data_IF_857693831608
#
_entry.id   IF_857693831608
#
_cell.length_a   1.000
_cell.length_b   1.000
_cell.length_c   1.000
_cell.angle_alpha   90.00
_cell.angle_beta   90.00
_cell.angle_gamma   90.00
#
_symmetry.space_group_name_H-M   'P 1'
#
loop_
_entity.id
_entity.type
_entity.pdbx_description
1 polymer ?
#
# COMPACT_ATOMS: atom_id res chain seq x y z
N UNK A 1 -29.04 43.27 23.28
CA UNK A 1 -27.89 42.12 23.55
C UNK A 1 -28.58 40.43 23.39
N UNK A 2 -29.87 40.08 23.37
CA UNK A 2 -30.19 39.10 22.24
C UNK A 2 -30.60 38.44 20.95
N UNK A 3 -30.30 40.13 20.11
CA UNK A 3 -30.37 40.12 18.69
C UNK A 3 -28.95 39.74 18.36
N UNK A 4 -27.69 39.70 18.97
CA UNK A 4 -26.45 39.78 19.10
C UNK A 4 -26.10 37.80 18.73
N UNK A 5 -26.36 37.51 19.80
CA UNK A 5 -26.06 36.09 19.88
C UNK A 5 -27.10 35.22 19.03
N UNK A 6 -28.04 35.42 18.35
CA UNK A 6 -29.17 34.68 17.04
C UNK A 6 -28.09 35.13 15.29
N UNK A 7 -27.62 36.06 15.32
CA UNK A 7 -26.94 36.45 14.30
C UNK A 7 -25.64 35.44 13.95
N UNK A 8 -25.01 35.17 14.89
CA UNK A 8 -23.79 34.04 15.25
C UNK A 8 -23.83 33.07 14.96
N UNK A 9 -25.27 32.35 15.55
CA UNK A 9 -25.14 30.46 15.50
C UNK A 9 -26.01 30.56 13.86
N UNK A 10 -26.39 31.41 12.87
CA UNK A 10 -26.78 31.10 11.80
C UNK A 10 -25.59 31.16 10.77
N UNK A 11 -24.79 31.78 11.03
CA UNK A 11 -23.32 31.97 10.27
C UNK A 11 -22.47 30.82 10.21
N UNK A 12 -22.51 30.07 11.61
CA UNK A 12 -21.58 29.06 11.81
C UNK A 12 -22.25 27.41 11.24
N UNK A 13 -24.14 27.65 11.39
CA UNK A 13 -23.99 26.86 10.29
C UNK A 13 -24.05 26.87 8.79
N UNK A 14 -24.06 27.94 8.37
CA UNK A 14 -24.37 28.34 7.12
C UNK A 14 -22.14 27.40 6.61
N UNK A 15 -21.41 28.26 7.34
CA UNK A 15 -20.10 27.53 6.68
C UNK A 15 -20.07 26.33 6.99
N UNK A 16 -20.45 25.14 7.35
CA UNK A 16 -19.88 23.99 7.22
C UNK A 16 -21.23 23.01 5.96
N UNK A 17 -21.94 23.82 5.64
CA UNK A 17 -23.07 23.50 4.47
C UNK A 17 -22.45 23.84 3.28
N UNK A 18 -21.67 25.14 3.61
CA UNK A 18 -21.25 25.69 2.67
C UNK A 18 -19.29 24.50 1.89
N UNK A 19 -18.69 24.40 3.02
CA UNK A 19 -17.72 23.46 3.08
C UNK A 19 -18.52 22.04 2.52
N UNK A 20 -19.28 21.46 2.88
CA UNK A 20 -19.94 20.19 2.54
C UNK A 20 -20.24 20.23 1.19
N UNK A 21 -21.09 21.30 0.63
CA UNK A 21 -21.58 21.89 -0.80
C UNK A 21 -20.52 21.79 -1.43
N UNK A 22 -19.03 22.80 -1.33
CA UNK A 22 -17.81 22.94 -2.00
C UNK A 22 -17.43 21.41 -2.11
N UNK A 23 -16.57 20.46 -1.27
CA UNK A 23 -16.62 19.28 -1.63
C UNK A 23 -17.07 18.20 -2.38
N UNK A 24 -18.43 18.03 -1.77
CA UNK A 24 -18.99 17.39 -2.73
C UNK A 24 -19.28 17.71 -4.37
N UNK A 25 -19.32 19.13 -4.57
CA UNK A 25 -18.99 19.49 -5.73
C UNK A 25 -17.81 19.33 -6.78
N UNK A 26 -16.74 19.91 -6.20
CA UNK A 26 -15.44 18.75 -6.51
C UNK A 26 -15.40 17.50 -6.09
N UNK A 27 -15.54 16.74 -5.54
CA UNK A 27 -15.71 15.64 -5.31
C UNK A 27 -16.24 14.64 -6.97
N UNK A 28 -17.49 15.45 -7.08
CA UNK A 28 -18.51 15.16 -8.17
C UNK A 28 -17.73 14.93 -9.36
N UNK A 29 -16.78 16.40 -9.54
CA UNK A 29 -15.89 16.93 -10.98
C UNK A 29 -14.86 16.33 -11.41
N UNK A 30 -13.86 16.06 -10.06
CA UNK A 30 -13.05 14.82 -10.76
C UNK A 30 -13.19 13.56 -10.62
N UNK A 31 -14.38 12.90 -10.30
CA UNK A 31 -14.84 12.02 -10.50
C UNK A 31 -15.29 11.82 -12.06
N UNK A 32 -16.30 12.69 -12.68
CA UNK A 32 -16.54 12.85 -13.89
C UNK A 32 -15.57 13.37 -15.05
N UNK A 33 -14.52 14.35 -14.48
CA UNK A 33 -13.36 14.06 -15.42
C UNK A 33 -12.55 12.85 -15.48
N UNK A 34 -11.93 12.43 -14.40
CA UNK A 34 -11.83 11.28 -14.32
C UNK A 34 -11.79 9.78 -15.48
N UNK A 35 -13.37 9.66 -14.80
CA UNK A 35 -14.30 9.08 -16.58
C UNK A 35 -13.75 9.53 -17.78
N UNK A 36 -14.37 10.53 -18.11
CA UNK A 36 -14.27 11.35 -19.46
C UNK A 36 -12.64 10.80 -20.00
N UNK A 37 -11.80 11.03 -19.18
CA UNK A 37 -10.46 11.08 -19.81
C UNK A 37 -9.54 9.60 -19.45
N UNK A 38 -10.40 8.79 -19.01
CA UNK A 38 -10.00 7.47 -18.69
C UNK A 38 -8.94 7.45 -18.09
N UNK A 39 -8.41 8.05 -17.04
CA UNK A 39 -7.58 8.07 -15.58
C UNK A 39 -8.63 7.15 -14.30
N UNK A 40 -8.21 6.24 -14.28
CA UNK A 40 -8.34 5.33 -13.03
C UNK A 40 -7.94 5.81 -11.81
N UNK A 41 -6.48 6.66 -11.91
CA UNK A 41 -6.29 7.59 -10.24
C UNK A 41 -6.59 8.66 -10.04
N UNK A 42 -7.62 9.46 -11.14
CA UNK A 42 -8.17 10.51 -10.97
C UNK A 42 -10.12 10.39 -10.61
N UNK A 43 -10.43 9.12 -10.96
CA UNK A 43 -11.51 8.40 -10.16
C UNK A 43 -11.12 7.95 -8.72
N UNK A 44 -10.40 7.73 -8.28
CA UNK A 44 -9.83 6.83 -7.32
C UNK A 44 -10.12 8.31 -6.02
N UNK A 45 -9.27 9.41 -6.52
CA UNK A 45 -8.78 10.59 -5.76
C UNK A 45 -10.44 11.21 -5.45
N UNK A 46 -11.54 10.97 -6.73
CA UNK A 46 -12.61 11.61 -6.54
C UNK A 46 -13.59 10.82 -5.62
N UNK A 47 -13.68 9.60 -5.62
CA UNK A 47 -14.09 8.52 -4.65
C UNK A 47 -13.61 8.96 -3.35
N UNK A 48 -12.49 9.25 -2.65
CA UNK A 48 -11.62 9.82 -1.81
C UNK A 48 -11.82 11.25 -1.43
N UNK A 49 -12.25 11.91 -2.24
CA UNK A 49 -12.75 12.91 -1.70
C UNK A 49 -14.66 13.17 -1.45
N UNK A 50 -15.00 12.18 -2.13
CA UNK A 50 -16.49 12.18 -1.41
C UNK A 50 -16.12 11.12 0.27
N UNK A 51 -15.73 10.47 0.56
CA UNK A 51 -15.11 9.51 1.65
C UNK A 51 -14.80 11.20 2.56
N UNK A 52 -13.96 11.50 2.67
CA UNK A 52 -13.75 13.17 3.42
C UNK A 52 -14.94 13.92 3.09
N UNK A 53 -15.84 14.13 2.17
CA UNK A 53 -17.25 15.13 2.25
C UNK A 53 -17.65 14.14 3.55
N UNK A 54 -18.51 12.97 3.41
CA UNK A 54 -19.26 12.35 4.19
C UNK A 54 -18.72 12.39 5.61
N UNK A 55 -17.62 12.53 5.79
CA UNK A 55 -16.87 12.67 6.93
C UNK A 55 -16.88 14.03 7.89
N UNK A 56 -17.12 14.88 6.81
CA UNK A 56 -17.61 16.25 7.20
C UNK A 56 -18.91 16.17 7.40
N UNK A 57 -19.86 15.95 6.75
CA UNK A 57 -21.10 16.20 7.39
C UNK A 57 -21.58 15.28 8.44
N UNK A 58 -21.15 14.47 8.60
CA UNK A 58 -20.95 13.62 9.84
C UNK A 58 -20.37 14.51 11.14
N UNK A 59 -19.01 15.38 11.29
CA UNK A 59 -18.57 16.62 12.45
C UNK A 59 -20.18 17.44 11.97
N UNK A 60 -20.42 17.94 10.94
CA UNK A 60 -21.92 18.88 11.76
C UNK A 60 -22.75 18.09 11.89
N UNK A 61 -23.03 17.03 11.74
CA UNK A 61 -24.42 17.06 12.12
C UNK A 61 -23.84 16.29 13.74
N UNK A 62 -23.21 16.28 14.18
CA UNK A 62 -22.57 16.12 15.51
C UNK A 62 -22.54 17.09 16.10
N UNK A 63 -21.88 18.37 16.02
CA UNK A 63 -21.91 19.44 16.30
C UNK A 63 -23.38 19.96 16.66
N UNK A 64 -23.91 19.88 15.53
CA UNK A 64 -25.84 20.16 15.67
C UNK A 64 -26.17 19.18 16.52
N UNK A 65 -26.19 18.13 16.61
CA UNK A 65 -26.83 17.15 17.82
C UNK A 65 -26.86 17.76 19.13
N UNK A 66 -25.07 17.95 19.72
CA UNK A 66 -24.56 18.82 20.68
C UNK A 66 -25.48 19.71 21.12
N UNK A 67 -25.68 20.78 20.37
CA UNK A 67 -25.94 21.68 19.82
C UNK A 67 -27.91 22.14 20.82
N UNK A 68 -28.47 20.76 20.21
CA UNK A 68 -29.85 21.07 20.90
C UNK A 68 -30.30 20.20 22.09
N UNK A 69 -28.71 19.68 22.70
CA UNK A 69 -28.84 19.44 24.75
C UNK A 69 -29.09 17.80 25.22
N UNK A 70 -28.68 16.82 24.00
CA UNK A 70 -27.78 15.85 24.09
C UNK A 70 -26.14 16.12 24.72
N UNK A 71 -25.45 15.84 25.37
CA UNK A 71 -24.42 15.78 26.11
C UNK A 71 -23.97 14.49 25.61
N UNK A 72 -24.42 13.40 25.28
CA UNK A 72 -23.56 12.23 24.87
C UNK A 72 -23.50 12.41 23.34
N UNK A 73 -24.43 12.88 22.30
CA UNK A 73 -24.00 13.29 20.90
C UNK A 73 -22.62 13.74 20.81
N UNK A 74 -21.99 14.37 21.32
CA UNK A 74 -20.39 15.22 21.09
C UNK A 74 -19.73 13.77 21.31
N UNK A 75 -19.50 12.94 22.03
CA UNK A 75 -18.46 11.90 22.04
C UNK A 75 -19.20 10.57 21.30
N UNK A 76 -20.43 9.81 20.75
CA UNK A 76 -21.18 9.27 20.06
C UNK A 76 -20.35 9.79 18.98
N UNK A 77 -20.52 11.12 18.40
CA UNK A 77 -20.47 11.23 16.97
C UNK A 77 -18.63 11.21 16.75
N UNK A 78 -17.88 11.88 17.58
CA UNK A 78 -16.63 11.30 17.56
C UNK A 78 -16.09 10.22 17.68
N UNK A 79 -16.87 9.29 17.95
CA UNK A 79 -16.41 7.73 17.64
C UNK A 79 -16.64 7.38 16.89
N UNK A 80 -17.91 7.79 16.20
CA UNK A 80 -18.17 7.76 14.14
C UNK A 80 -17.16 8.24 13.49
N UNK A 81 -16.67 9.43 13.81
CA UNK A 81 -15.83 9.89 12.99
C UNK A 81 -14.55 9.12 13.20
N UNK A 82 -14.08 9.03 14.14
CA UNK A 82 -12.82 8.37 14.37
C UNK A 82 -13.06 6.43 13.44
N UNK A 83 -13.91 6.02 13.90
CA UNK A 83 -13.65 4.84 12.68
C UNK A 83 -14.24 5.08 11.69
N UNK A 84 -15.13 6.25 10.98
CA UNK A 84 -14.65 6.48 9.86
C UNK A 84 -12.89 7.35 9.31
N UNK A 85 -12.49 7.81 10.06
CA UNK A 85 -10.88 8.40 9.64
C UNK A 85 -10.42 7.00 10.10
N UNK A 86 -10.35 5.84 10.75
CA UNK A 86 -9.47 4.76 10.56
C UNK A 86 -9.81 3.69 9.34
N UNK A 87 -11.13 4.07 8.70
CA UNK A 87 -11.38 3.72 7.47
C UNK A 87 -10.52 4.00 6.36
N UNK A 88 -10.65 5.45 6.11
CA UNK A 88 -10.10 6.01 5.18
C UNK A 88 -8.36 5.70 5.48
N UNK A 89 -7.93 6.17 6.27
CA UNK A 89 -6.77 5.74 6.52
C UNK A 89 -6.12 4.61 6.13
N UNK A 90 -7.05 3.48 6.70
CA UNK A 90 -6.88 1.91 5.97
C UNK A 90 -6.32 2.07 4.56
N UNK A 91 -7.42 2.47 4.55
CA UNK A 91 -7.68 2.20 2.42
C UNK A 91 -6.62 3.24 2.04
N UNK A 92 -5.83 4.57 2.04
CA UNK A 92 -4.80 5.40 1.92
C UNK A 92 -3.64 4.44 2.56
N UNK A 93 -3.41 3.97 3.39
CA UNK A 93 -2.63 2.94 3.62
C UNK A 93 -2.26 2.06 2.52
N UNK A 94 -3.24 0.81 2.37
CA UNK A 94 -3.46 0.22 1.30
C UNK A 94 -2.92 0.79 0.19
N UNK A 95 -3.63 1.66 0.24
CA UNK A 95 -3.03 2.41 -1.53
C UNK A 95 -1.69 2.67 -1.87
N UNK A 96 -1.21 3.42 -0.99
CA UNK A 96 0.27 3.59 -0.50
C UNK A 96 0.53 2.58 -1.18
N UNK A 97 0.68 1.11 0.01
CA UNK A 97 1.22 0.04 0.09
C UNK A 97 1.28 -0.56 -1.52
N UNK A 98 0.02 -0.60 -1.73
CA UNK A 98 -0.27 -1.20 -4.07
C UNK A 98 0.24 -0.53 -3.94
N UNK A 99 1.19 1.04 -4.06
CA UNK A 99 1.79 1.84 -5.02
C UNK A 99 3.51 1.81 -4.66
N UNK A 100 3.89 1.28 -3.45
CA UNK A 100 5.06 0.71 -3.31
C UNK A 100 5.17 -0.83 -3.66
N UNK A 101 4.02 -1.25 -3.72
CA UNK A 101 4.73 -2.71 -3.97
C UNK A 101 4.26 -2.90 -5.84
N UNK A 102 3.38 -2.48 -6.01
CA UNK A 102 2.59 -1.53 -7.71
C UNK A 102 4.35 -1.25 -8.55
N UNK A 103 5.19 -0.73 -8.19
CA UNK A 103 6.61 -0.43 -8.19
C UNK A 103 6.80 -1.80 -8.58
N UNK A 104 6.60 -2.61 -8.00
CA UNK A 104 6.95 -4.33 -8.47
C UNK A 104 5.87 -4.98 -8.76
N UNK A 105 5.03 -5.14 -9.61
CA UNK A 105 3.49 -5.95 -9.88
C UNK A 105 3.68 -7.50 -9.13
N UNK A 106 2.83 -7.50 -8.31
CA UNK A 106 3.12 -9.07 -7.70
C UNK A 106 3.30 -10.31 -8.04
N UNK A 107 2.63 -10.63 -9.28
CA UNK A 107 2.49 -11.12 -10.22
C UNK A 107 3.96 -11.49 -10.35
N UNK A 108 4.61 -10.67 -11.07
CA UNK A 108 6.42 -10.90 -11.20
C UNK A 108 6.79 -11.30 -9.85
N UNK A 109 6.66 -11.02 -8.66
CA UNK A 109 7.69 -11.43 -7.40
C UNK A 109 6.61 -13.09 -7.79
N UNK A 110 5.81 -13.24 -7.57
CA UNK A 110 5.15 -14.96 -7.69
C UNK A 110 5.88 -15.80 -8.91
N UNK A 111 5.61 -14.87 -10.08
CA UNK A 111 6.76 -15.53 -11.31
C UNK A 111 8.15 -16.03 -10.96
N UNK A 112 8.77 -15.12 -10.53
CA UNK A 112 10.18 -15.23 -10.04
C UNK A 112 10.21 -16.15 -9.04
N UNK A 113 9.80 -16.36 -7.96
CA UNK A 113 9.54 -17.40 -6.53
C UNK A 113 9.51 -18.75 -7.79
N UNK A 114 8.27 -18.89 -8.86
CA UNK A 114 8.27 -20.34 -9.30
C UNK A 114 9.71 -20.45 -10.22
N UNK A 115 9.92 -19.58 -10.67
CA UNK A 115 10.93 -20.23 -11.90
C UNK A 115 12.19 -20.41 -10.78
N UNK A 116 12.12 -19.77 -9.94
CA UNK A 116 13.69 -20.13 -8.61
C UNK A 116 13.19 -21.70 -8.34
N UNK A 117 11.59 -21.92 -7.73
CA UNK A 117 11.48 -23.29 -7.43
C UNK A 117 11.74 -24.33 -8.31
N UNK A 118 11.59 -24.11 -9.76
CA UNK A 118 11.68 -24.93 -10.50
C UNK A 118 13.08 -25.04 -11.18
N UNK A 119 14.33 -24.43 -10.43
CA UNK A 119 15.59 -24.48 -10.74
C UNK A 119 16.53 -25.69 -10.24
N UNK A 120 16.76 -26.76 -10.86
CA UNK A 120 17.15 -27.82 -10.04
C UNK A 120 18.85 -27.35 -9.48
N UNK A 121 18.63 -27.75 -7.94
CA UNK A 121 19.52 -27.78 -7.40
C UNK A 121 18.79 -26.68 -6.10
N UNK A 122 17.95 -25.90 -6.27
CA UNK A 122 16.85 -25.13 -5.25
C UNK A 122 16.80 -25.88 -4.40
N UNK A 123 16.56 -26.04 -2.81
CA UNK A 123 16.27 -26.69 -2.49
C UNK A 123 15.27 -25.39 -1.25
N UNK A 124 15.27 -23.95 -1.47
CA UNK A 124 14.42 -23.39 -0.80
C UNK A 124 14.76 -22.12 -1.49
N UNK A 125 13.51 -21.25 -1.87
CA UNK A 125 13.43 -19.62 -1.67
C UNK A 125 13.67 -19.13 -1.15
N UNK A 126 14.31 -18.33 -0.51
CA UNK A 126 14.62 -17.38 0.60
C UNK A 126 14.11 -15.66 0.03
N UNK A 127 14.56 -14.88 0.43
CA UNK A 127 13.82 -13.81 0.00
C UNK A 127 14.03 -12.86 -1.39
N UNK A 128 13.03 -12.87 -2.39
CA UNK A 128 13.04 -12.44 -3.55
C UNK A 128 12.40 -10.60 -3.47
N UNK A 129 13.41 -10.38 -3.71
CA UNK A 129 13.46 -8.75 -4.00
C UNK A 129 13.21 -8.20 -5.54
N UNK A 130 12.45 -7.59 -5.97
CA UNK A 130 12.51 -7.33 -7.58
C UNK A 130 12.38 -5.42 -7.17
N UNK A 131 13.52 -4.48 -7.95
CA UNK A 131 13.00 -3.29 -7.91
C UNK A 131 13.09 -2.66 -9.32
N UNK A 132 12.62 -1.26 -10.20
CA UNK A 132 12.85 -0.92 -11.28
C UNK A 132 14.23 -0.08 -10.88
N UNK A 133 14.95 0.26 -12.03
CA UNK A 133 16.19 0.58 -12.24
C UNK A 133 16.10 1.49 -13.61
N UNK A 134 14.84 2.66 -13.83
CA UNK A 134 14.90 3.18 -15.05
C UNK A 134 13.83 2.58 -15.60
N UNK A 135 14.00 1.82 -16.87
CA UNK A 135 13.23 1.58 -17.63
C UNK A 135 13.08 -0.10 -17.36
N UNK A 136 14.49 -0.90 -16.42
CA UNK A 136 14.42 -2.22 -16.28
C UNK A 136 14.39 -2.36 -15.13
N UNK A 137 13.91 -3.70 -14.68
CA UNK A 137 13.69 -4.73 -13.82
C UNK A 137 15.11 -5.33 -13.20
N UNK A 138 15.43 -5.37 -12.04
CA UNK A 138 16.69 -5.91 -11.23
C UNK A 138 16.42 -6.83 -9.91
N UNK A 139 16.96 -7.99 -10.20
CA UNK A 139 16.35 -8.69 -9.03
C UNK A 139 17.70 -8.70 -8.00
N UNK A 140 17.43 -9.23 -6.99
CA UNK A 140 18.27 -9.59 -5.40
C UNK A 140 17.39 -11.03 -4.91
N UNK A 141 17.73 -12.08 -5.14
CA UNK A 141 17.41 -13.07 -4.40
C UNK A 141 18.37 -14.14 -3.79
N UNK A 142 17.59 -14.80 -2.83
CA UNK A 142 18.41 -16.01 -1.31
C UNK A 142 17.92 -17.15 -2.35
N UNK A 143 18.98 -18.15 -2.36
CA UNK A 143 18.13 -19.00 -2.77
C UNK A 143 19.32 -20.42 -1.54
N UNK A 144 18.41 -21.40 -1.12
CA UNK A 144 19.02 -22.46 -0.51
C UNK A 144 19.91 -23.36 -1.35
N UNK A 145 21.03 -23.97 -1.38
CA UNK A 145 21.02 -25.18 -1.18
C UNK A 145 22.08 -26.62 -0.76
N UNK A 146 22.12 -27.37 -1.33
CA UNK A 146 22.88 -28.53 -0.28
C UNK A 146 23.60 -27.88 0.47
N UNK A 147 23.57 -28.05 1.81
CA UNK A 147 24.74 -27.88 2.42
C UNK A 147 26.26 -28.39 2.23
N UNK A 148 26.20 -29.90 1.66
CA UNK A 148 27.17 -30.60 1.18
C UNK A 148 27.49 -30.18 -0.30
N UNK A 149 27.06 -29.34 -1.01
CA UNK A 149 27.48 -28.83 -2.50
C UNK A 149 28.76 -28.19 -2.41
N UNK A 150 29.66 -28.13 -3.00
CA UNK A 150 31.05 -27.57 -3.66
C UNK A 150 30.56 -25.92 -3.98
N UNK A 151 31.70 -25.29 -3.52
CA UNK A 151 31.18 -23.96 -4.01
C UNK A 151 30.81 -24.28 -5.45
N UNK A 152 31.65 -24.71 -5.94
CA UNK A 152 31.53 -24.77 -7.86
C UNK A 152 29.86 -25.24 -8.23
N UNK A 153 29.27 -25.81 -7.45
CA UNK A 153 28.16 -26.44 -7.79
C UNK A 153 27.09 -25.64 -7.60
N UNK A 154 27.08 -25.24 -6.36
CA UNK A 154 26.64 -23.81 -5.50
C UNK A 154 25.98 -22.68 -6.57
N UNK A 155 27.26 -21.96 -7.32
CA UNK A 155 27.40 -21.28 -7.93
C UNK A 155 26.80 -21.51 -9.37
N UNK A 156 26.76 -22.77 -9.80
CA UNK A 156 26.23 -23.07 -10.77
C UNK A 156 24.80 -23.25 -11.16
N UNK A 157 24.46 -23.52 -9.43
CA UNK A 157 23.06 -23.51 -9.73
C UNK A 157 22.20 -21.71 -9.35
N UNK A 158 23.37 -21.56 -8.61
CA UNK A 158 23.09 -19.74 -8.47
C UNK A 158 22.74 -18.79 -10.42
N UNK A 159 24.01 -19.43 -10.88
CA UNK A 159 24.28 -18.94 -12.72
C UNK A 159 22.66 -19.25 -13.27
N UNK A 160 22.68 -20.41 -12.90
CA UNK A 160 21.40 -21.34 -13.80
C UNK A 160 20.23 -20.60 -13.16
N UNK A 161 20.23 -20.43 -12.13
CA UNK A 161 19.07 -19.31 -11.27
C UNK A 161 19.12 -18.00 -12.23
N UNK A 162 19.60 -17.58 -12.18
CA UNK A 162 20.09 -16.03 -12.68
C UNK A 162 19.39 -15.97 -14.24
N UNK A 163 20.37 -16.64 -14.78
CA UNK A 163 19.83 -17.57 -16.32
C UNK A 163 18.29 -17.70 -16.75
N UNK A 164 17.55 -18.31 -16.16
CA UNK A 164 16.00 -18.96 -15.94
C UNK A 164 15.39 -17.40 -15.45
N UNK A 165 15.68 -16.60 -14.39
CA UNK A 165 15.20 -15.44 -14.11
C UNK A 165 15.13 -14.61 -15.18
N UNK A 166 16.33 -13.99 -16.04
CA UNK A 166 16.36 -13.18 -17.33
C UNK A 166 15.50 -14.05 -18.42
N UNK A 167 15.39 -15.01 -18.30
CA UNK A 167 14.51 -15.16 -20.00
C UNK A 167 13.28 -15.75 -19.83
N UNK A 168 12.73 -15.60 -18.03
CA UNK A 168 11.12 -15.84 -17.61
C UNK A 168 10.43 -14.95 -16.84
N UNK A 169 11.38 -13.61 -16.65
CA UNK A 169 10.75 -12.54 -16.12
C UNK A 169 11.07 -11.17 -17.67
N UNK A 170 9.73 -10.70 -17.88
CA UNK A 170 10.05 -9.68 -18.89
C UNK A 170 10.46 -8.82 -17.87
N UNK A 171 11.68 -8.26 -18.77
CA UNK A 171 12.50 -6.53 -18.54
C UNK A 171 13.11 -6.18 -17.43
N UNK A 172 13.61 -7.59 -17.18
CA UNK A 172 14.51 -8.42 -16.02
C UNK A 172 16.14 -8.21 -16.67
N UNK A 173 17.11 -7.26 -16.21
CA UNK A 173 18.03 -6.92 -16.56
C UNK A 173 19.81 -7.80 -16.25
N UNK A 174 19.44 -7.72 -15.03
CA UNK A 174 20.41 -8.37 -14.33
C UNK A 174 19.77 -9.19 -12.52
N UNK A 175 19.71 -10.27 -12.30
CA UNK A 175 19.52 -10.51 -10.81
C UNK A 175 20.89 -11.23 -10.26
N UNK A 176 20.83 -10.91 -9.10
CA UNK A 176 21.67 -11.06 -7.88
C UNK A 176 21.45 -12.14 -7.06
N UNK A 177 22.14 -13.35 -7.41
CA UNK A 177 21.64 -14.54 -6.61
C UNK A 177 22.41 -14.93 -5.71
N UNK A 178 22.41 -14.65 -4.75
CA UNK A 178 22.81 -15.52 -3.48
C UNK A 178 22.29 -16.97 -2.85
N UNK A 179 23.86 -17.84 -2.65
CA UNK A 179 22.89 -19.12 -2.81
C UNK A 179 23.65 -19.21 -1.16
N UNK A 180 22.87 -19.83 -0.42
CA UNK A 180 22.85 -20.04 1.23
C UNK A 180 22.98 -21.58 1.32
N UNK A 181 23.58 -22.03 2.26
CA UNK A 181 23.44 -23.29 2.19
C UNK A 181 22.64 -23.63 3.32
N UNK A 182 21.20 -24.90 2.76
CA UNK A 182 20.32 -25.24 3.51
C UNK A 182 21.17 -26.42 4.26
N UNK A 183 21.02 -26.45 5.73
CA UNK A 183 21.45 -27.49 6.49
C UNK A 183 20.12 -27.98 7.44
N UNK A 184 20.55 -29.14 7.77
CA UNK A 184 19.69 -30.17 8.12
C UNK A 184 18.87 -29.51 9.42
N UNK A 185 19.61 -28.49 10.18
CA UNK A 185 19.18 -27.89 11.54
C UNK A 185 18.63 -26.40 11.03
N UNK A 186 18.33 -26.23 10.05
CA UNK A 186 16.91 -24.89 9.76
C UNK A 186 18.40 -23.82 10.16
N UNK A 187 19.25 -23.82 10.46
CA UNK A 187 20.64 -22.95 11.24
C UNK A 187 20.53 -21.22 9.65
N UNK A 188 19.86 -20.57 10.58
CA UNK A 188 20.46 -19.15 9.63
C UNK A 188 21.67 -18.85 9.56
N UNK A 189 22.27 -18.45 8.83
CA UNK A 189 23.39 -17.75 8.69
C UNK A 189 23.85 -16.89 8.82
N UNK A 190 22.79 -15.94 8.62
CA UNK A 190 22.47 -14.31 8.91
C UNK A 190 21.82 -14.02 10.24
N UNK A 191 21.49 -15.23 11.64
CA UNK A 191 21.07 -14.89 12.43
C UNK A 191 22.40 -13.95 13.66
N UNK A 192 23.34 -14.14 13.01
CA UNK A 192 24.60 -12.93 13.56
C UNK A 192 23.95 -11.66 12.95
N UNK A 193 23.49 -11.47 11.71
CA UNK A 193 23.57 -10.29 11.27
C UNK A 193 22.17 -9.40 11.34
N UNK A 194 21.26 -10.11 12.02
CA UNK A 194 20.04 -9.82 12.33
C UNK A 194 19.74 -8.67 13.30
N UNK A 195 20.70 -7.81 14.10
CA UNK A 195 21.45 -7.27 15.30
C UNK A 195 21.64 -5.53 14.66
N UNK A 196 21.97 -5.99 13.12
CA UNK A 196 22.76 -4.51 12.34
C UNK A 196 21.54 -4.12 11.43
N UNK A 197 20.23 -4.90 11.12
CA UNK A 197 19.30 -4.75 9.95
C UNK A 197 18.27 -3.61 10.81
#
# INVERSE_FOLDING_TARGET
MADLFRIDSVHTGSAGVDGFLGNEWVARYRIRVGREIGSAALVADGLHARTDGFTSLAVLLGAGGAALGFPLADPIVGLLITVAICFVLRDAAREIYHRLMDAVDPELIAQAEETLAAVPGVERVGAVRLRWVGHALRAEVEIGVRHDASLIEAHGVAVEAEHRLIHELPRLRAATVHADPDGPAGTDHHAVLLTHR
#
